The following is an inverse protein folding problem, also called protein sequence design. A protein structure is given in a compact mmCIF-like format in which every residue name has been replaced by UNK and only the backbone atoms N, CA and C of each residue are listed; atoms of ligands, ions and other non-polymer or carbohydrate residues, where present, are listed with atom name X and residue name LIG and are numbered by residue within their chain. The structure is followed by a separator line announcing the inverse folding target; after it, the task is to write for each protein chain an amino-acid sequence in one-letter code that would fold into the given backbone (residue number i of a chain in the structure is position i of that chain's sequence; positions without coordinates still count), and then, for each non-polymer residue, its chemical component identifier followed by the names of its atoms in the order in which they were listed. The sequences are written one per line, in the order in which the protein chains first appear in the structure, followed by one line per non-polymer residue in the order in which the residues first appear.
data_IF_048951770403
#
_entry.id   IF_048951770403
#
_cell.length_a   1.000
_cell.length_b   1.000
_cell.length_c   1.000
_cell.angle_alpha   90.00
_cell.angle_beta   90.00
_cell.angle_gamma   90.00
#
_symmetry.space_group_name_H-M   'P 1'
#
loop_
_entity.id
_entity.type
_entity.pdbx_description
1 polymer ?
#
# COMPACT_ATOMS: atom_id res chain seq x y z
N UNK A 1 16.83 -20.69 21.08
CA UNK A 1 15.94 -20.15 21.33
C UNK A 1 14.95 -20.22 19.59
N UNK A 2 14.03 -21.28 19.28
CA UNK A 2 13.04 -21.05 18.17
C UNK A 2 12.33 -19.78 18.16
N UNK A 3 12.87 -18.61 17.25
CA UNK A 3 11.99 -17.68 17.01
C UNK A 3 10.61 -18.22 16.82
N UNK A 4 9.71 -17.05 17.93
CA UNK A 4 8.40 -17.88 17.54
C UNK A 4 7.58 -17.29 15.86
N UNK A 5 7.22 -17.71 15.08
CA UNK A 5 6.26 -17.11 13.92
C UNK A 5 5.45 -16.04 14.57
N UNK A 6 5.92 -14.95 14.02
CA UNK A 6 5.05 -13.67 14.84
C UNK A 6 4.37 -13.87 13.01
N UNK A 7 3.01 -14.15 13.65
CA UNK A 7 1.91 -14.70 12.46
C UNK A 7 1.56 -12.94 12.50
N UNK A 8 2.24 -12.40 11.19
CA UNK A 8 1.63 -11.22 10.69
C UNK A 8 0.49 -11.33 9.80
N UNK A 9 0.03 -10.10 10.26
CA UNK A 9 -1.46 -9.80 9.82
C UNK A 9 -1.50 -9.51 8.51
N UNK A 10 -1.66 -10.63 7.21
CA UNK A 10 -1.69 -9.97 5.99
C UNK A 10 -2.30 -8.63 5.04
N UNK A 11 -2.90 -7.88 6.33
CA UNK A 11 -3.17 -7.14 5.84
C UNK A 11 -2.11 -5.57 5.96
N UNK A 12 -0.92 -6.29 7.08
CA UNK A 12 0.46 -5.30 7.11
C UNK A 12 1.07 -5.47 5.86
N UNK A 13 0.99 -6.54 5.27
CA UNK A 13 1.89 -6.82 4.31
C UNK A 13 2.02 -6.35 3.27
N UNK A 14 0.81 -5.76 2.70
CA UNK A 14 0.44 -4.26 1.36
C UNK A 14 0.71 -3.01 1.71
N UNK A 15 1.46 -2.07 1.35
CA UNK A 15 1.25 -1.00 1.89
C UNK A 15 0.64 0.07 0.52
N UNK A 16 -0.42 -0.37 0.35
CA UNK A 16 -1.18 0.43 0.36
C UNK A 16 -1.16 1.81 0.64
N UNK A 17 -1.63 2.92 0.22
CA UNK A 17 -2.13 3.95 0.74
C UNK A 17 -3.38 3.96 1.56
N UNK A 18 -3.74 3.06 1.52
CA UNK A 18 -5.08 2.47 2.27
C UNK A 18 -5.37 1.81 3.32
N UNK A 19 -3.75 1.37 4.43
CA UNK A 19 -3.15 0.21 5.38
C UNK A 19 -3.38 1.87 6.67
N UNK A 20 -3.09 3.38 6.04
CA UNK A 20 -4.05 4.21 6.42
C UNK A 20 -5.39 4.38 7.16
N UNK A 21 -5.98 3.13 7.31
CA UNK A 21 -6.96 3.09 8.36
C UNK A 21 -6.85 3.59 9.60
N UNK A 22 -6.94 5.18 9.78
CA UNK A 22 -7.40 5.97 10.34
C UNK A 22 -8.64 6.42 10.02
N UNK A 23 -9.05 5.31 10.05
CA UNK A 23 -10.66 5.71 9.83
C UNK A 23 -11.47 5.82 11.35
N UNK A 24 -10.88 6.95 11.64
CA UNK A 24 -12.46 7.83 12.61
C UNK A 24 -13.47 7.70 11.59
N UNK A 25 -14.67 6.72 11.99
CA UNK A 25 -15.42 5.89 11.40
C UNK A 25 -16.29 6.81 10.63
N UNK A 26 -16.07 6.83 9.24
CA UNK A 26 -16.80 8.00 8.51
C UNK A 26 -18.48 7.05 8.32
N UNK A 27 -19.30 7.56 8.99
CA UNK A 27 -20.51 7.40 9.46
C UNK A 27 -21.33 6.73 7.76
N UNK A 28 -20.70 7.09 7.01
CA UNK A 28 -21.14 7.38 5.33
C UNK A 28 -20.01 5.95 4.74
N UNK A 29 -19.62 5.47 5.31
CA UNK A 29 -18.99 3.97 5.08
C UNK A 29 -19.45 3.16 5.79
N UNK A 30 -19.98 2.19 4.90
CA UNK A 30 -20.00 0.60 5.52
C UNK A 30 -19.56 -0.10 4.85
N UNK A 31 -18.27 -0.91 5.93
CA UNK A 31 -17.57 -2.14 5.44
C UNK A 31 -17.53 -3.41 6.05
N UNK A 32 -18.02 -4.69 5.59
CA UNK A 32 -17.77 -6.06 5.97
C UNK A 32 -16.48 -7.02 5.44
N UNK A 33 -16.03 -7.32 6.53
CA UNK A 33 -14.82 -7.72 5.87
C UNK A 33 -14.80 -9.23 6.67
N UNK A 34 -14.31 -10.04 5.90
CA UNK A 34 -14.41 -11.89 6.06
C UNK A 34 -12.76 -12.11 5.92
N UNK A 35 -12.55 -13.16 6.73
CA UNK A 35 -11.60 -13.50 6.53
C UNK A 35 -11.09 -15.02 7.12
N UNK A 36 -10.17 -15.96 6.46
CA UNK A 36 -10.06 -17.19 6.88
C UNK A 36 -8.71 -17.95 6.72
N UNK A 37 -8.31 -18.92 7.04
CA UNK A 37 -7.11 -19.80 6.56
C UNK A 37 -8.13 -21.22 5.60
N UNK A 38 -7.47 -20.84 4.58
CA UNK A 38 -7.95 -22.34 3.29
C UNK A 38 -7.09 -23.36 3.68
N UNK A 39 -5.35 -23.03 3.86
CA UNK A 39 -4.90 -24.07 4.11
C UNK A 39 -3.65 -23.70 4.77
N UNK A 40 -2.96 -24.49 5.51
CA UNK A 40 -1.75 -24.18 6.72
C UNK A 40 -0.82 -25.33 6.74
N UNK A 41 0.58 -25.13 6.45
CA UNK A 41 1.58 -26.37 7.19
C UNK A 41 2.50 -25.28 7.52
N UNK A 42 4.05 -26.05 7.91
CA UNK A 42 5.13 -25.96 8.97
C UNK A 42 5.62 -24.40 8.52
N UNK A 43 5.64 -24.38 7.61
CA UNK A 43 6.25 -22.77 6.44
C UNK A 43 5.78 -21.80 6.26
N UNK A 44 4.32 -22.06 6.16
CA UNK A 44 3.46 -21.31 5.42
C UNK A 44 1.50 -21.40 5.57
N UNK A 45 1.03 -20.99 4.64
CA UNK A 45 -0.83 -20.68 4.85
C UNK A 45 -0.79 -20.06 3.47
N UNK A 46 -1.88 -20.35 3.03
CA UNK A 46 -2.62 -19.77 2.20
C UNK A 46 -3.92 -19.35 2.98
N UNK A 47 -4.15 -17.87 2.85
CA UNK A 47 -5.43 -17.02 3.48
C UNK A 47 -6.46 -16.66 2.30
N UNK A 48 -7.50 -17.03 2.61
CA UNK A 48 -8.63 -16.23 1.94
C UNK A 48 -9.37 -14.62 2.49
N UNK A 49 -9.39 -13.83 1.73
CA UNK A 49 -10.30 -12.99 2.17
C UNK A 49 -11.26 -12.31 1.40
N UNK A 50 -12.41 -11.66 1.99
CA UNK A 50 -13.73 -11.26 1.17
C UNK A 50 -13.96 -9.56 1.46
N UNK A 51 -13.84 -8.82 1.27
CA UNK A 51 -14.03 -7.40 1.88
C UNK A 51 -15.39 -6.66 0.68
N UNK A 52 -16.22 -5.71 1.45
CA UNK A 52 -17.23 -5.23 1.20
C UNK A 52 -17.04 -3.49 1.45
N UNK A 53 -16.72 -2.50 0.35
CA UNK A 53 -16.37 -1.22 1.16
C UNK A 53 -17.62 -0.46 0.43
N UNK A 54 -18.62 0.06 1.03
CA UNK A 54 -19.33 0.88 0.15
C UNK A 54 -19.70 2.48 1.09
N UNK A 55 -19.09 3.75 0.06
CA UNK A 55 -19.92 5.02 0.14
C UNK A 55 -21.39 5.47 -0.42
N UNK A 56 -21.79 5.46 -0.07
CA UNK A 56 -23.42 6.13 -0.23
C UNK A 56 -22.88 7.23 -1.49
N UNK A 57 -24.11 6.61 -2.27
CA UNK A 57 -23.97 7.89 -3.20
C UNK A 57 -22.91 7.54 -4.07
N UNK A 58 -21.65 7.22 -3.98
CA UNK A 58 -20.38 7.43 -4.48
C UNK A 58 -19.82 6.27 -5.50
N UNK A 59 -19.51 5.30 -4.44
CA UNK A 59 -19.03 3.70 -5.24
C UNK A 59 -19.92 2.36 -4.22
N UNK A 60 -19.74 1.43 -4.43
CA UNK A 60 -19.58 -0.31 -3.81
C UNK A 60 -18.57 -0.66 -4.39
N UNK A 61 -17.76 -1.19 -3.62
CA UNK A 61 -16.70 -2.17 -3.79
C UNK A 61 -16.45 -3.72 -3.44
N UNK A 62 -16.33 -4.79 -3.62
CA UNK A 62 -16.23 -5.66 -3.68
C UNK A 62 -15.13 -6.31 -3.86
N UNK A 63 -14.38 -6.56 -2.75
CA UNK A 63 -13.05 -7.93 -3.50
C UNK A 63 -13.10 -9.46 -2.80
N UNK A 64 -12.61 -10.11 -3.58
CA UNK A 64 -11.99 -11.19 -3.02
C UNK A 64 -10.66 -11.38 -3.59
N UNK A 65 -9.72 -12.51 -2.44
CA UNK A 65 -8.44 -12.14 -2.39
C UNK A 65 -8.20 -13.58 -1.69
N UNK A 66 -6.93 -14.54 -2.39
CA UNK A 66 -6.46 -15.32 -2.12
C UNK A 66 -4.79 -15.03 -2.18
N UNK A 67 -4.18 -15.31 -0.62
CA UNK A 67 -2.97 -14.90 -0.15
C UNK A 67 -2.26 -16.58 0.25
N UNK A 68 -0.89 -16.71 -0.50
CA UNK A 68 -0.21 -17.61 -0.33
C UNK A 68 0.91 -16.76 0.79
N UNK A 69 1.09 -17.52 2.11
CA UNK A 69 2.27 -16.91 2.76
C UNK A 69 3.55 -17.77 3.32
N UNK A 70 4.65 -17.42 2.82
CA UNK A 70 5.94 -18.71 3.21
C UNK A 70 7.06 -17.92 3.68
N UNK A 71 7.38 -19.23 4.68
CA UNK A 71 8.68 -18.82 5.10
C UNK A 71 9.73 -19.94 5.15
N UNK A 72 10.54 -19.19 4.24
CA UNK A 72 12.25 -19.76 4.20
C UNK A 72 13.03 -19.29 4.85
N UNK A 73 13.62 -19.59 6.73
CA UNK A 73 14.67 -19.37 7.34
C UNK A 73 14.38 -17.31 7.56
N UNK A 74 15.33 -16.82 7.04
CA UNK A 74 15.58 -15.21 7.31
C UNK A 74 14.24 -14.59 5.85
N UNK A 75 13.91 -15.29 4.82
CA UNK A 75 13.14 -14.63 3.69
C UNK A 75 11.73 -15.33 4.34
N UNK A 76 10.93 -14.05 3.77
CA UNK A 76 9.24 -14.09 4.05
C UNK A 76 9.09 -14.04 2.68
N UNK A 77 8.02 -14.42 2.16
CA UNK A 77 7.28 -14.15 0.63
C UNK A 77 5.63 -14.24 1.50
N UNK A 78 5.64 -13.19 0.70
CA UNK A 78 3.71 -13.33 0.43
C UNK A 78 3.35 -13.01 -1.26
N UNK A 79 2.62 -13.69 -1.62
CA UNK A 79 2.03 -13.13 -3.10
C UNK A 79 0.27 -13.54 -2.58
N UNK A 80 -0.49 -13.11 -3.70
CA UNK A 80 -1.56 -13.14 -3.66
C UNK A 80 -2.54 -12.95 -4.83
N UNK A 81 -3.49 -13.41 -5.27
CA UNK A 81 -4.36 -12.58 -6.41
C UNK A 81 -5.21 -12.17 -5.91
N UNK A 82 -6.29 -11.09 -6.19
CA UNK A 82 -7.45 -10.67 -5.96
C UNK A 82 -8.35 -10.16 -7.20
N UNK A 83 -9.56 -10.18 -7.17
CA UNK A 83 -10.22 -10.11 -7.98
C UNK A 83 -11.25 -8.73 -7.25
N UNK A 84 -11.87 -7.53 -7.54
CA UNK A 84 -12.18 -6.32 -7.48
C UNK A 84 -13.15 -6.08 -8.16
N UNK A 85 -14.54 -5.53 -7.70
CA UNK A 85 -15.44 -5.51 -8.34
C UNK A 85 -15.87 -3.86 -7.82
N UNK A 86 -16.59 -2.91 -8.65
CA UNK A 86 -16.60 -1.62 -8.05
C UNK A 86 -17.53 -1.36 -9.10
N UNK A 87 -19.20 -0.93 -8.58
CA UNK A 87 -20.10 -0.28 -9.06
C UNK A 87 -20.20 1.44 -8.72
N UNK A 88 -20.29 2.17 -9.38
CA UNK A 88 -20.38 3.59 -9.30
C UNK A 88 -21.64 4.12 -10.20
N UNK A 89 -22.55 5.18 -9.65
CA UNK A 89 -23.36 5.79 -10.53
C UNK A 89 -22.69 6.05 -12.22
N UNK A 90 -23.70 5.06 -13.15
CA UNK A 90 -23.65 4.84 -14.85
C UNK A 90 -22.42 4.16 -14.78
N UNK A 91 -21.45 3.10 -13.96
CA UNK A 91 -20.42 2.42 -14.60
C UNK A 91 -19.79 1.48 -13.68
N UNK A 92 -19.97 0.16 -14.21
CA UNK A 92 -19.72 -0.64 -13.41
C UNK A 92 -18.11 -1.48 -14.06
N UNK A 93 -16.92 -1.67 -13.18
CA UNK A 93 -15.91 -1.97 -13.44
C UNK A 93 -15.44 -2.95 -12.28
N UNK A 94 -14.55 -3.92 -13.23
CA UNK A 94 -13.48 -5.25 -12.69
C UNK A 94 -12.03 -5.00 -12.84
N UNK A 95 -11.56 -5.34 -11.83
CA UNK A 95 -9.97 -5.61 -11.92
C UNK A 95 -9.64 -7.10 -11.41
N UNK A 96 -8.42 -7.36 -11.74
CA UNK A 96 -7.81 -8.54 -11.27
C UNK A 96 -6.26 -8.12 -11.01
N UNK A 97 -6.22 -8.58 -9.64
CA UNK A 97 -4.75 -7.52 -8.29
C UNK A 97 -3.98 -9.20 -8.66
N UNK A 98 -2.81 -8.66 -8.60
CA UNK A 98 -1.42 -9.45 -8.42
C UNK A 98 -0.68 -8.88 -7.80
N UNK A 99 -0.19 -9.27 -6.54
CA UNK A 99 0.80 -8.91 -5.55
C UNK A 99 1.90 -9.64 -5.23
N UNK A 100 3.02 -9.36 -4.25
CA UNK A 100 4.13 -9.99 -4.06
C UNK A 100 4.77 -8.85 -3.35
N UNK A 101 5.01 -9.54 -2.10
CA UNK A 101 6.13 -9.09 -1.15
C UNK A 101 7.31 -10.26 -0.54
N UNK A 102 8.15 -9.71 -0.67
CA UNK A 102 9.74 -10.37 -0.13
C UNK A 102 9.83 -9.75 0.91
N UNK A 103 10.72 -10.22 1.95
CA UNK A 103 11.35 -9.85 2.93
C UNK A 103 12.71 -10.71 3.68
N UNK A 104 13.48 -10.35 3.69
CA UNK A 104 15.28 -10.48 3.71
C UNK A 104 15.14 -10.00 5.02
N UNK A 105 15.31 -10.71 6.30
CA UNK A 105 16.04 -10.41 7.95
C UNK A 105 17.15 -10.86 7.93
N UNK A 106 17.80 -9.47 7.92
CA UNK A 106 19.20 -10.15 8.21
C UNK A 106 19.63 -9.98 9.91
N UNK A 107 18.89 -9.42 10.82
CA UNK A 107 18.59 -9.89 11.88
C UNK A 107 17.37 -9.12 12.52
N UNK A 108 16.96 -8.84 13.58
CA UNK A 108 16.26 -8.57 14.36
C UNK A 108 16.10 -7.06 14.11
N UNK A 109 16.88 -6.45 13.99
CA UNK A 109 16.95 -4.75 13.63
C UNK A 109 17.13 -4.68 12.95
N UNK A 110 17.64 -5.18 11.45
CA UNK A 110 17.75 -4.82 9.75
C UNK A 110 16.83 -5.79 8.90
N UNK A 111 15.66 -5.14 8.25
CA UNK A 111 15.21 -5.90 7.20
C UNK A 111 15.18 -5.21 6.37
N UNK A 112 15.25 -6.00 4.80
CA UNK A 112 15.09 -5.33 3.43
C UNK A 112 13.92 -6.06 2.86
N UNK A 113 12.82 -5.17 2.48
CA UNK A 113 11.47 -5.38 1.69
C UNK A 113 11.53 -5.09 0.42
N UNK A 114 10.99 -6.14 -0.76
CA UNK A 114 10.60 -5.55 -1.48
C UNK A 114 9.33 -6.04 -1.91
N UNK A 115 8.28 -4.98 -2.84
CA UNK A 115 7.04 -5.22 -3.25
C UNK A 115 6.75 -5.10 -4.82
N UNK A 116 5.74 -5.29 -5.22
CA UNK A 116 4.80 -5.10 -6.30
C UNK A 116 3.40 -5.80 -6.15
N UNK A 117 3.15 -4.73 -6.91
CA UNK A 117 0.87 -4.88 -6.94
C UNK A 117 0.79 -4.83 -8.47
N UNK A 118 0.16 -5.23 -9.19
CA UNK A 118 0.37 -5.16 -10.43
C UNK A 118 -1.67 -5.36 -10.85
N UNK A 119 -2.46 -4.38 -11.15
CA UNK A 119 -4.15 -4.84 -11.64
C UNK A 119 -4.17 -3.82 -12.59
N UNK A 120 -4.96 -4.70 -13.19
CA UNK A 120 -5.76 -4.78 -14.61
C UNK A 120 -6.74 -3.64 -15.01
N UNK A 121 -6.87 -2.90 -16.11
CA UNK A 121 -7.98 -1.86 -15.96
C UNK A 121 -7.54 -0.87 -15.06
N UNK A 122 -6.71 -0.13 -14.85
CA UNK A 122 -6.71 1.12 -14.24
C UNK A 122 -7.45 2.22 -14.80
N UNK A 123 -8.26 2.81 -13.25
CA UNK A 123 -9.86 3.83 -13.92
C UNK A 123 -9.59 4.93 -13.01
N UNK A 124 -9.75 6.14 -13.15
CA UNK A 124 -10.13 6.74 -12.34
C UNK A 124 -11.46 7.45 -12.23
N UNK A 125 -12.04 8.07 -11.07
CA UNK A 125 -13.16 8.05 -11.04
C UNK A 125 -13.46 9.54 -10.19
N UNK A 126 -12.78 9.92 -9.01
CA UNK A 126 -12.49 11.02 -8.27
C UNK A 126 -11.77 10.35 -7.56
N UNK A 127 -10.82 12.11 -6.87
CA UNK A 127 -10.35 12.27 -5.89
C UNK A 127 -10.96 11.79 -4.80
N UNK A 128 -12.23 11.50 -4.51
CA UNK A 128 -12.82 11.02 -3.02
C UNK A 128 -12.68 9.44 -3.05
N UNK A 129 -13.25 8.74 -4.13
CA UNK A 129 -13.05 7.87 -4.57
C UNK A 129 -11.85 7.12 -4.26
N UNK A 130 -10.42 7.58 -4.57
CA UNK A 130 -9.40 7.09 -5.23
C UNK A 130 -8.54 6.91 -4.12
N UNK A 131 -8.57 7.09 -3.31
CA UNK A 131 -8.39 5.81 -1.84
C UNK A 131 -8.53 4.48 -1.97
N UNK A 132 -9.48 4.32 -2.54
CA UNK A 132 -9.71 3.27 -2.56
C UNK A 132 -10.03 1.99 -3.23
N UNK A 133 -9.53 3.03 -4.57
CA UNK A 133 -9.19 2.02 -6.24
C UNK A 133 -7.77 1.73 -6.41
N UNK A 134 -7.49 0.48 -5.95
CA UNK A 134 -6.67 -0.40 -6.60
C UNK A 134 -5.77 0.32 -7.66
N UNK A 135 -4.26 0.69 -7.55
CA UNK A 135 -3.22 0.80 -8.47
C UNK A 135 -1.86 0.01 -8.08
N UNK A 136 -1.04 0.16 -9.41
CA UNK A 136 -0.30 -1.09 -9.85
C UNK A 136 1.08 -0.23 -9.17
N UNK A 137 1.57 -0.70 -8.21
CA UNK A 137 2.68 -0.08 -7.87
C UNK A 137 3.70 -1.25 -7.60
N UNK A 138 5.09 -1.01 -7.17
CA UNK A 138 6.65 -1.37 -6.90
C UNK A 138 7.38 -0.46 -6.50
N UNK A 139 8.23 -1.16 -5.25
CA UNK A 139 9.33 -0.46 -4.86
C UNK A 139 10.01 -1.66 -3.90
N UNK A 140 10.81 -0.80 -2.98
CA UNK A 140 11.63 -1.87 -1.98
C UNK A 140 12.02 -0.27 -0.97
N UNK A 141 12.37 -0.82 -0.03
CA UNK A 141 12.24 -0.40 1.76
C UNK A 141 13.60 -1.37 2.44
N UNK A 142 14.05 -0.29 2.79
CA UNK A 142 15.03 -0.75 4.33
C UNK A 142 14.21 -0.15 5.33
N UNK A 143 14.27 -1.78 6.36
CA UNK A 143 14.05 -1.17 8.01
C UNK A 143 15.11 -1.47 8.98
N UNK A 144 14.64 -0.24 9.73
CA UNK A 144 15.68 -0.18 10.97
C UNK A 144 14.87 -0.01 12.01
N UNK A 145 14.72 -1.28 13.06
CA UNK A 145 14.05 -1.18 14.19
C UNK A 145 14.68 -1.33 15.47
N UNK A 146 14.21 -0.97 16.76
CA UNK A 146 14.73 -1.83 17.79
C UNK A 146 13.35 -1.89 18.93
N UNK A 147 12.99 -1.98 19.67
CA UNK A 147 12.20 -2.72 20.31
C UNK A 147 11.08 -2.04 20.76
N UNK A 148 11.46 -0.67 20.49
CA UNK A 148 10.13 0.73 20.65
C UNK A 148 9.95 1.70 19.11
N UNK A 149 11.46 1.48 18.63
CA UNK A 149 11.12 3.29 17.34
C UNK A 149 11.87 2.01 16.28
N UNK A 150 11.08 2.52 14.91
CA UNK A 150 11.34 1.58 13.75
C UNK A 150 11.37 3.22 12.45
N UNK A 151 12.67 2.91 11.58
CA UNK A 151 12.12 3.66 10.38
C UNK A 151 12.69 2.69 9.38
N UNK A 152 11.40 3.20 8.18
CA UNK A 152 11.55 2.37 6.86
C UNK A 152 12.01 3.47 5.94
N UNK A 153 13.07 3.21 4.85
CA UNK A 153 13.44 4.14 4.49
C UNK A 153 13.69 3.64 2.65
N UNK A 154 12.98 4.13 2.22
CA UNK A 154 13.25 3.28 0.14
C UNK A 154 12.27 4.38 -0.73
N UNK A 155 12.02 3.41 -1.91
CA UNK A 155 11.63 3.87 -2.83
C UNK A 155 10.31 3.56 -2.95
N UNK A 156 9.25 3.77 -4.07
CA UNK A 156 7.93 3.06 -5.05
C UNK A 156 7.91 4.06 -5.92
N UNK A 157 7.40 3.30 -7.03
CA UNK A 157 6.46 3.55 -8.04
C UNK A 157 5.49 3.34 -8.15
N UNK A 158 4.53 4.31 -8.13
CA UNK A 158 2.80 4.10 -8.40
C UNK A 158 2.27 4.08 -9.86
N UNK A 159 1.55 3.90 -10.44
CA UNK A 159 0.78 4.22 -11.46
C UNK A 159 -0.35 5.33 -11.20
N UNK A 160 0.07 6.51 -11.31
CA UNK A 160 -1.39 7.88 -11.40
C UNK A 160 -2.79 7.00 -12.30
N UNK A 161 -3.76 6.46 -11.83
CA UNK A 161 -4.52 6.49 -13.16
C UNK A 161 -5.41 8.56 -13.62
N UNK A 162 -5.00 9.01 -13.21
CA UNK A 162 -5.57 10.49 -13.35
C UNK A 162 -4.72 11.00 -14.21
N UNK A 163 -3.43 10.95 -14.01
CA UNK A 163 -2.02 11.62 -15.29
C UNK A 163 -1.71 10.51 -16.05
N UNK A 164 -2.32 9.43 -15.69
CA UNK A 164 -1.75 8.64 -16.83
C UNK A 164 -0.48 8.29 -16.95
N UNK A 165 0.46 8.10 -15.97
CA UNK A 165 1.88 8.11 -15.45
C UNK A 165 2.07 7.27 -14.62
N UNK A 166 3.61 6.84 -14.51
CA UNK A 166 4.22 6.59 -13.35
C UNK A 166 5.10 7.32 -12.41
N UNK A 167 4.60 7.44 -11.45
CA UNK A 167 5.42 8.40 -9.94
C UNK A 167 6.07 7.79 -9.37
N UNK A 168 7.19 8.39 -9.07
CA UNK A 168 8.24 7.67 -8.26
C UNK A 168 8.14 8.91 -6.64
N UNK A 169 7.83 7.93 -5.69
CA UNK A 169 7.65 8.73 -4.25
C UNK A 169 9.08 7.91 -3.29
N UNK A 170 9.38 8.67 -2.51
CA UNK A 170 10.16 8.30 -1.61
C UNK A 170 8.90 7.17 -0.23
N UNK A 171 9.77 6.35 0.29
CA UNK A 171 9.06 5.76 1.60
C UNK A 171 10.08 6.08 2.49
N UNK A 172 9.18 6.99 3.63
CA UNK A 172 9.33 7.40 4.84
C UNK A 172 8.74 7.28 5.82
N UNK A 173 8.71 5.80 6.37
CA UNK A 173 7.73 5.28 7.83
C UNK A 173 8.46 5.08 8.72
N UNK A 174 8.62 6.69 9.35
CA UNK A 174 8.96 6.20 10.84
C UNK A 174 7.91 5.25 11.79
N UNK A 175 8.05 4.57 12.84
CA UNK A 175 7.12 3.38 13.54
C UNK A 175 7.47 3.24 15.36
N UNK A 176 6.14 3.61 15.66
CA UNK A 176 6.66 3.43 17.53
C UNK A 176 5.61 2.09 17.90
N UNK A 177 6.64 1.41 18.31
CA UNK A 177 5.38 0.71 19.32
C UNK A 177 5.06 0.70 20.74
N UNK A 178 3.70 0.96 20.80
CA UNK A 178 3.00 0.85 21.76
C UNK A 178 2.41 -0.21 22.56
N UNK A 179 2.77 -0.95 23.18
CA UNK A 179 2.74 -2.31 24.00
C UNK A 179 2.71 -3.21 22.98
N UNK A 180 1.17 -3.57 22.79
CA UNK A 180 0.97 -4.62 21.99
C UNK A 180 0.72 -3.96 20.16
N UNK A 181 0.50 -2.69 19.78
CA UNK A 181 0.09 -1.94 19.31
C UNK A 181 1.27 -1.08 18.28
N UNK A 182 1.65 -1.00 16.91
CA UNK A 182 2.56 -0.13 15.94
C UNK A 182 1.90 0.50 15.45
N UNK A 183 2.02 1.69 15.31
CA UNK A 183 1.53 3.00 14.43
C UNK A 183 3.04 3.26 14.06
N UNK A 184 2.86 3.64 12.49
CA UNK A 184 3.17 3.56 11.72
C UNK A 184 2.65 5.10 10.51
N UNK A 185 3.89 5.97 10.27
CA UNK A 185 3.46 7.17 9.46
C UNK A 185 3.94 7.35 8.50
N UNK A 186 3.17 6.99 7.17
CA UNK A 186 3.38 7.43 5.98
C UNK A 186 4.31 9.04 5.33
N UNK A 187 5.28 9.34 5.36
CA UNK A 187 5.75 11.03 5.50
C UNK A 187 5.87 11.10 3.81
N UNK A 188 6.23 10.01 2.98
CA UNK A 188 6.68 9.74 1.70
C UNK A 188 6.01 11.15 0.55
N UNK A 189 4.64 10.94 0.52
CA UNK A 189 3.38 11.84 -0.19
C UNK A 189 4.14 13.31 0.13
N UNK A 190 3.81 13.32 1.63
CA UNK A 190 4.22 14.97 2.04
C UNK A 190 5.72 15.38 1.53
N UNK A 191 6.32 14.77 1.71
CA UNK A 191 7.98 14.86 1.37
C UNK A 191 7.54 14.98 -0.31
N UNK A 192 7.28 14.16 -1.05
CA UNK A 192 7.29 14.59 -2.50
C UNK A 192 6.35 15.93 -2.95
N UNK A 193 5.30 16.50 -2.10
CA UNK A 193 5.21 17.58 -2.39
C UNK A 193 6.07 18.76 -1.76
N UNK A 194 7.14 18.83 -0.85
CA UNK A 194 7.97 19.50 -0.59
C UNK A 194 9.28 19.46 -1.88
N UNK A 195 9.31 18.20 -1.90
CA UNK A 195 10.44 18.77 -3.40
C UNK A 195 10.00 19.33 -4.46
N UNK A 196 8.63 18.84 -4.87
CA UNK A 196 8.33 19.24 -6.20
C UNK A 196 7.98 21.04 -6.07
N UNK A 197 7.57 21.28 -5.03
CA UNK A 197 7.71 22.96 -4.92
C UNK A 197 8.97 23.49 -4.73
N UNK A 198 9.64 23.03 -4.49
CA UNK A 198 11.26 23.36 -4.08
C UNK A 198 11.55 23.50 -5.25
N UNK A 199 12.09 22.69 -6.63
CA UNK A 199 12.05 22.34 -7.62
C UNK A 199 12.16 23.25 -8.43
N UNK A 200 9.98 23.47 -8.79
CA UNK A 200 9.30 24.07 -9.37
C UNK A 200 9.31 26.02 -8.92
N UNK A 201 9.85 25.95 -7.62
CA UNK A 201 10.23 27.52 -7.44
C UNK A 201 11.63 28.39 -7.81
N UNK A 202 12.33 27.19 -8.38
CA UNK A 202 13.34 27.58 -8.69
C UNK A 202 13.12 28.22 -10.41
N UNK A 203 11.82 27.35 -11.31
CA UNK A 203 11.49 28.01 -12.74
C UNK A 203 10.55 29.02 -12.93
N UNK A 204 9.99 29.54 -11.67
CA UNK A 204 9.74 30.53 -11.57
C UNK A 204 10.27 32.10 -11.46
N UNK A 205 11.86 31.70 -11.05
CA UNK A 205 12.84 33.16 -10.89
C UNK A 205 12.93 33.11 -12.55
N UNK A 206 13.08 32.97 -14.06
CA UNK A 206 13.05 33.24 -14.61
C UNK A 206 11.94 34.62 -15.37
N UNK A 207 12.12 35.30 -15.08
CA UNK A 207 11.56 36.62 -15.69
C UNK A 207 11.07 36.87 -16.78
N UNK A 208 10.09 37.44 -17.18
CA UNK A 208 9.54 37.37 -18.72
C UNK A 208 10.15 37.68 -19.20
N UNK A 209 10.59 36.54 -20.32
CA UNK A 209 11.03 36.69 -21.68
C UNK A 209 10.96 37.98 -22.12
N UNK A 210 11.20 38.86 -22.07
CA UNK A 210 11.00 40.86 -22.84
C UNK A 210 11.43 40.57 -24.47
N UNK A 211 10.21 40.05 -25.27
CA UNK A 211 10.56 39.90 -26.82
C UNK A 211 11.43 41.50 -26.96
N UNK A 212 12.82 41.29 -27.63
CA UNK A 212 13.33 42.39 -27.92
C UNK A 212 12.72 42.57 -29.38
N UNK A 213 12.57 43.87 -29.98
CA UNK A 213 11.91 44.23 -31.46
C UNK A 213 12.55 44.05 -32.23
#
# INVERSE_FOLDING_TARGET
MPLSPILLDPSVYFPTSKDLNIVAGNPYTMGINASGYLWKWDNGLIHGSHTQNSMWGLFDQRSVEVNLIQHYGALEMASGIAAYKYWMPGKQETQIGMSTLLTYRFNQAISITAFGQYVTNPFYVSMAAYPYINTSAYGAYLTLQNEKIGLSLGVQREYDPFRRQWITDPIIMPSFKMGKTTIQIDFGPALRYIIQNLIHKDQYNQGPIIPHP
#
